data_IF_496708086530
#
_entry.id   IF_496708086530
#
_cell.length_a   1.000
_cell.length_b   1.000
_cell.length_c   1.000
_cell.angle_alpha   90.00
_cell.angle_beta   90.00
_cell.angle_gamma   90.00
#
_symmetry.space_group_name_H-M   'P 1'
#
loop_
_entity.id
_entity.type
_entity.pdbx_description
1 polymer ?
#
# COMPACT_ATOMS: atom_id res chain seq x y z
N UNK A 1 -43.15 23.54 41.49
CA UNK A 1 -43.25 24.12 39.94
C UNK A 1 -42.11 23.93 38.57
N UNK A 2 -42.81 23.48 37.86
CA UNK A 2 -41.87 23.59 36.57
C UNK A 2 -40.81 24.21 35.93
N UNK A 3 -39.92 23.50 35.54
CA UNK A 3 -38.62 24.66 35.44
C UNK A 3 -38.87 24.85 34.13
N UNK A 4 -39.15 26.35 33.36
CA UNK A 4 -39.70 26.62 32.48
C UNK A 4 -38.07 26.11 31.24
N UNK A 5 -38.07 25.60 30.30
CA UNK A 5 -36.88 25.51 29.30
C UNK A 5 -36.92 26.57 28.19
N UNK A 6 -36.47 27.56 28.35
CA UNK A 6 -36.53 28.61 27.16
C UNK A 6 -35.40 27.76 25.88
N UNK A 7 -36.42 27.64 24.85
CA UNK A 7 -35.28 27.60 23.66
C UNK A 7 -34.86 28.08 23.48
N UNK A 8 -33.23 27.67 22.98
CA UNK A 8 -31.68 28.32 22.52
C UNK A 8 -32.20 29.20 21.38
N UNK A 9 -31.47 30.37 20.93
CA UNK A 9 -32.06 31.26 20.38
C UNK A 9 -31.01 30.28 19.03
N UNK A 10 -30.92 30.86 17.88
CA UNK A 10 -30.69 30.59 16.60
C UNK A 10 -29.16 30.52 16.66
N UNK A 11 -28.48 31.61 17.08
CA UNK A 11 -27.29 32.07 17.44
C UNK A 11 -26.69 31.18 18.62
N UNK A 12 -27.40 30.82 19.59
CA UNK A 12 -27.06 30.16 20.88
C UNK A 12 -26.68 28.48 20.43
N UNK A 13 -27.61 27.97 19.31
CA UNK A 13 -27.53 26.69 18.80
C UNK A 13 -26.26 26.67 18.09
N UNK A 14 -25.66 27.76 17.25
CA UNK A 14 -24.39 27.51 16.21
C UNK A 14 -23.44 27.57 17.04
N UNK A 15 -23.11 28.67 17.95
CA UNK A 15 -22.79 28.52 19.06
C UNK A 15 -21.91 26.95 19.67
N UNK A 16 -23.39 26.55 20.05
CA UNK A 16 -23.23 25.24 20.78
C UNK A 16 -22.72 23.92 19.89
N UNK A 17 -22.95 24.19 18.83
CA UNK A 17 -22.47 23.20 17.33
C UNK A 17 -21.30 23.14 17.15
N UNK A 18 -20.92 24.71 16.71
CA UNK A 18 -19.44 25.11 16.69
C UNK A 18 -18.46 24.57 18.02
N UNK A 19 -18.80 24.87 19.65
CA UNK A 19 -18.42 24.20 20.60
C UNK A 19 -18.22 22.56 20.78
N UNK A 20 -19.06 22.04 20.22
CA UNK A 20 -19.16 20.40 19.87
C UNK A 20 -18.08 20.04 19.33
N UNK A 21 -18.34 20.38 17.57
CA UNK A 21 -17.39 20.79 16.45
C UNK A 21 -15.61 20.43 16.79
N UNK A 22 -15.68 21.46 17.53
CA UNK A 22 -14.36 21.50 17.93
C UNK A 22 -13.94 20.84 19.28
N UNK A 23 -14.58 20.47 19.91
CA UNK A 23 -14.45 19.54 21.10
C UNK A 23 -14.54 17.98 20.57
N UNK A 24 -15.11 17.41 19.57
CA UNK A 24 -14.71 16.98 18.70
C UNK A 24 -13.25 15.98 17.51
N UNK A 25 -13.23 17.78 17.36
CA UNK A 25 -11.62 17.65 16.74
C UNK A 25 -10.70 17.76 17.63
N UNK A 26 -10.34 17.87 18.86
CA UNK A 26 -9.75 17.68 19.98
C UNK A 26 -9.82 16.85 20.36
N UNK A 27 -10.40 15.99 20.42
CA UNK A 27 -10.70 14.35 20.97
C UNK A 27 -9.79 13.26 19.81
N UNK A 28 -10.21 13.85 18.54
CA UNK A 28 -9.52 13.16 17.52
C UNK A 28 -8.09 13.28 17.16
N UNK A 29 -7.77 14.65 17.41
CA UNK A 29 -6.19 14.96 17.34
C UNK A 29 -5.22 14.52 18.18
N UNK A 30 -6.19 14.11 20.20
CA UNK A 30 -5.51 13.44 20.74
C UNK A 30 -4.91 11.84 20.74
N UNK A 31 -6.59 11.14 19.93
CA UNK A 31 -6.60 10.01 20.14
C UNK A 31 -5.27 9.62 18.46
N UNK A 32 -5.23 10.77 17.94
CA UNK A 32 -3.96 10.25 16.65
C UNK A 32 -2.91 10.53 16.76
N UNK A 33 -2.31 11.25 18.39
CA UNK A 33 -1.02 11.11 18.93
C UNK A 33 -1.03 10.54 20.04
N UNK A 34 -1.45 9.00 19.85
CA UNK A 34 -1.61 8.16 21.44
C UNK A 34 -1.33 6.73 20.65
N UNK A 35 -0.76 6.83 19.82
CA UNK A 35 -0.03 4.48 19.08
C UNK A 35 0.87 5.05 19.47
N UNK A 36 1.89 5.68 20.19
CA UNK A 36 3.31 4.93 20.43
C UNK A 36 4.06 5.25 21.61
N UNK A 37 3.53 5.07 22.47
CA UNK A 37 4.16 5.18 23.74
C UNK A 37 3.50 4.06 24.55
N UNK A 38 4.29 3.05 25.45
CA UNK A 38 3.82 2.30 26.61
C UNK A 38 2.00 1.53 26.75
N UNK A 39 2.11 0.53 26.77
CA UNK A 39 1.11 -0.17 26.91
C UNK A 39 1.62 -0.48 28.60
N UNK A 40 1.45 0.21 29.25
CA UNK A 40 1.52 -0.30 31.03
C UNK A 40 0.62 -0.76 30.90
N UNK A 41 0.58 -1.60 31.61
CA UNK A 41 -1.03 -2.32 32.40
C UNK A 41 -2.34 -2.03 33.20
N UNK A 42 -3.10 -1.39 32.04
CA UNK A 42 -4.64 -1.26 33.22
C UNK A 42 -5.30 -2.25 32.95
N UNK A 43 -5.31 -3.50 34.33
CA UNK A 43 -6.42 -4.53 34.33
C UNK A 43 -7.70 -3.63 35.32
N UNK A 44 -8.71 -3.40 34.48
CA UNK A 44 -9.77 -2.57 35.12
C UNK A 44 -10.92 -4.25 34.89
N UNK A 45 -11.24 -4.59 35.91
CA UNK A 45 -12.43 -5.21 36.15
C UNK A 45 -13.65 -4.38 35.76
N UNK A 46 -14.88 -5.38 35.54
CA UNK A 46 -16.25 -4.99 35.53
C UNK A 46 -16.89 -6.28 34.58
N UNK A 47 -17.59 -7.64 34.73
CA UNK A 47 -18.37 -7.98 35.84
C UNK A 47 -19.69 -6.69 35.32
N UNK A 48 -20.53 -7.10 34.24
CA UNK A 48 -21.53 -7.38 34.71
C UNK A 48 -22.33 -8.37 33.65
N UNK A 49 -23.06 -9.22 34.31
CA UNK A 49 -23.93 -10.42 34.13
C UNK A 49 -25.02 -9.80 33.73
N UNK A 50 -25.55 -9.86 32.69
CA UNK A 50 -26.66 -10.38 32.35
C UNK A 50 -27.27 -11.57 31.21
N UNK A 51 -28.52 -12.46 31.80
CA UNK A 51 -28.21 -13.15 31.32
C UNK A 51 -29.04 -13.69 29.71
N UNK A 52 -28.40 -15.07 29.22
CA UNK A 52 -28.87 -15.28 27.80
C UNK A 52 -28.76 -17.10 27.79
N UNK A 53 -30.21 -17.45 28.06
CA UNK A 53 -30.10 -18.53 28.59
C UNK A 53 -30.43 -19.22 26.98
N UNK A 54 -29.25 -19.99 26.07
CA UNK A 54 -29.43 -20.39 24.98
C UNK A 54 -28.96 -21.99 24.79
N UNK A 55 -29.83 -22.53 25.02
CA UNK A 55 -30.30 -23.74 24.94
C UNK A 55 -28.73 -24.81 24.20
N UNK A 56 -28.93 -26.09 24.72
CA UNK A 56 -27.91 -27.32 24.37
C UNK A 56 -28.16 -27.60 22.91
N UNK A 57 -27.09 -27.80 22.18
CA UNK A 57 -26.56 -28.98 20.90
C UNK A 57 -25.96 -29.68 21.37
N UNK A 58 -25.89 -31.08 21.25
CA UNK A 58 -24.89 -32.05 21.78
C UNK A 58 -23.53 -32.69 20.89
N UNK A 59 -22.57 -32.01 21.48
CA UNK A 59 -21.59 -32.12 20.89
C UNK A 59 -20.35 -33.82 20.67
N UNK A 60 -20.62 -34.31 19.39
CA UNK A 60 -19.87 -35.96 19.63
C UNK A 60 -18.46 -36.52 20.77
N UNK A 61 -18.74 -37.14 21.08
CA UNK A 61 -17.10 -37.38 21.84
C UNK A 61 -16.12 -37.37 21.14
N UNK A 62 -14.67 -36.26 21.65
CA UNK A 62 -13.68 -37.15 21.88
C UNK A 62 -13.21 -38.52 22.37
N UNK A 63 -12.26 -38.92 21.87
CA UNK A 63 -11.59 -39.79 22.61
C UNK A 63 -10.54 -39.88 23.26
N UNK A 64 -10.01 -39.76 24.67
CA UNK A 64 -9.30 -39.52 25.98
C UNK A 64 -7.75 -39.42 25.36
N UNK A 65 -7.30 -38.69 26.79
CA UNK A 65 -5.69 -39.07 27.21
C UNK A 65 -4.41 -39.41 26.07
N UNK A 66 -3.19 -37.89 26.24
CA UNK A 66 -1.88 -38.50 26.45
C UNK A 66 -1.40 -37.11 27.06
N UNK A 67 -0.57 -37.17 28.28
CA UNK A 67 -0.18 -36.06 28.94
C UNK A 67 1.18 -35.89 28.86
N UNK A 68 1.80 -34.95 28.49
CA UNK A 68 3.34 -34.76 28.28
C UNK A 68 3.61 -33.15 27.82
N UNK A 69 4.19 -32.51 29.24
CA UNK A 69 4.80 -31.41 29.07
C UNK A 69 6.26 -32.10 28.80
N UNK A 70 6.91 -31.09 28.10
CA UNK A 70 7.77 -30.25 28.32
C UNK A 70 8.04 -29.23 27.27
N UNK A 71 8.45 -28.00 27.67
CA UNK A 71 9.35 -27.64 28.28
C UNK A 71 9.63 -26.06 28.11
N UNK A 72 9.85 -25.35 29.12
CA UNK A 72 10.45 -23.70 29.23
C UNK A 72 11.58 -23.53 28.80
N UNK A 73 11.81 -22.98 27.45
CA UNK A 73 12.39 -22.27 27.01
C UNK A 73 11.79 -20.66 26.15
N UNK A 74 12.06 -19.64 26.84
CA UNK A 74 12.85 -18.35 27.06
C UNK A 74 12.63 -17.58 25.36
N UNK A 75 12.84 -16.56 26.41
CA UNK A 75 11.95 -14.81 25.85
C UNK A 75 13.03 -14.90 24.36
N UNK A 76 12.51 -15.26 23.30
CA UNK A 76 12.94 -15.23 22.25
C UNK A 76 12.04 -14.20 21.01
N UNK A 77 12.18 -12.81 21.39
CA UNK A 77 12.43 -11.82 20.17
C UNK A 77 10.88 -11.93 19.29
N UNK A 78 9.60 -11.32 19.36
CA UNK A 78 8.68 -10.85 18.82
C UNK A 78 8.72 -10.37 18.05
N UNK A 79 9.48 -10.96 16.96
CA UNK A 79 9.39 -10.39 15.12
C UNK A 79 8.01 -10.85 15.32
N UNK A 80 7.54 -9.39 14.82
CA UNK A 80 6.29 -9.22 13.97
C UNK A 80 6.18 -10.30 12.81
N UNK A 81 5.35 -11.23 13.33
CA UNK A 81 4.81 -12.12 12.13
C UNK A 81 3.56 -11.07 11.35
N UNK A 82 3.69 -10.31 10.58
CA UNK A 82 2.25 -9.60 9.88
C UNK A 82 0.91 -10.59 10.25
N UNK A 83 -0.26 -9.78 10.49
CA UNK A 83 -0.95 -10.78 11.07
C UNK A 83 -1.27 -11.00 9.37
N UNK A 84 -1.37 -12.29 8.88
CA UNK A 84 -1.76 -12.86 7.29
C UNK A 84 -3.05 -13.02 7.54
N UNK A 85 -3.55 -13.22 8.39
CA UNK A 85 -5.20 -13.26 8.52
C UNK A 85 -5.91 -12.29 8.25
N UNK A 86 -5.20 -11.26 9.07
CA UNK A 86 -5.65 -9.65 9.03
C UNK A 86 -5.88 -9.37 7.76
N UNK A 87 -4.23 -9.38 6.93
CA UNK A 87 -3.75 -8.53 5.88
C UNK A 87 -4.91 -9.58 4.63
N UNK A 88 -5.85 -10.81 4.99
CA UNK A 88 -6.32 -11.34 3.84
C UNK A 88 -7.55 -10.76 4.29
N UNK A 89 -8.06 -10.23 5.37
CA UNK A 89 -9.18 -9.93 5.27
C UNK A 89 -9.39 -8.60 4.89
N UNK A 90 -8.69 -7.35 5.23
CA UNK A 90 -8.80 -6.25 4.53
C UNK A 90 -8.87 -6.54 3.12
N UNK A 91 -7.91 -7.32 2.12
CA UNK A 91 -7.67 -7.68 1.09
C UNK A 91 -9.25 -8.21 0.68
N UNK A 92 -10.04 -9.13 1.08
CA UNK A 92 -11.20 -9.61 0.96
C UNK A 92 -12.37 -8.77 1.01
N UNK A 93 -12.28 -7.94 2.14
CA UNK A 93 -13.10 -6.76 2.22
C UNK A 93 -12.67 -5.52 0.99
N UNK A 94 -11.63 -5.21 0.59
CA UNK A 94 -11.58 -4.42 -0.24
C UNK A 94 -11.83 -4.99 -1.25
N UNK A 95 -11.73 -6.09 -2.26
CA UNK A 95 -12.22 -6.68 -3.09
C UNK A 95 -13.68 -6.95 -3.30
N UNK A 96 -14.31 -7.28 -1.72
CA UNK A 96 -15.73 -6.72 -1.43
C UNK A 96 -16.32 -5.44 -2.16
N UNK A 97 -15.27 -4.60 -1.17
CA UNK A 97 -16.16 -3.26 -1.93
C UNK A 97 -15.87 -2.64 -3.44
N UNK A 98 -15.20 -3.12 -3.58
CA UNK A 98 -14.64 -3.04 -4.94
C UNK A 98 -15.94 -3.90 -6.17
N UNK A 99 -16.24 -4.91 -5.71
CA UNK A 99 -17.12 -5.37 -6.63
C UNK A 99 -18.78 -4.95 -5.74
N UNK A 100 -18.27 -4.30 -4.76
CA UNK A 100 -20.16 -3.93 -4.58
C UNK A 100 -20.08 -2.53 -5.44
N UNK A 101 -18.80 -1.64 -5.14
CA UNK A 101 -18.90 -0.12 -5.99
C UNK A 101 -19.08 -0.49 -7.72
N UNK A 102 -18.63 -1.80 -8.05
CA UNK A 102 -19.11 -2.21 -9.36
C UNK A 102 -20.35 -2.45 -9.39
N UNK A 103 -21.20 -3.07 -9.05
CA UNK A 103 -22.71 -3.14 -9.10
C UNK A 103 -23.43 -1.82 -8.54
N UNK A 104 -23.07 -1.35 -8.59
CA UNK A 104 -23.54 -0.34 -8.23
C UNK A 104 -23.65 1.12 -9.18
N UNK A 105 -22.21 0.99 -9.80
CA UNK A 105 -22.33 1.66 -10.99
C UNK A 105 -22.93 1.12 -12.70
N UNK A 106 -23.39 0.24 -12.62
CA UNK A 106 -24.11 -0.47 -13.55
C UNK A 106 -25.36 0.06 -13.32
N UNK A 107 -25.90 0.36 -12.03
CA UNK A 107 -27.20 0.49 -12.09
C UNK A 107 -27.94 1.92 -12.33
N UNK A 108 -26.86 2.90 -12.00
CA UNK A 108 -26.69 4.29 -12.75
C UNK A 108 -27.39 4.09 -14.24
N UNK A 109 -27.46 3.37 -15.15
CA UNK A 109 -27.75 2.91 -16.29
C UNK A 109 -29.30 2.63 -16.57
N UNK A 110 -29.60 1.93 -15.76
CA UNK A 110 -31.03 1.99 -15.03
C UNK A 110 -32.32 3.23 -15.22
N UNK A 111 -32.16 3.75 -14.16
CA UNK A 111 -32.35 5.17 -13.92
C UNK A 111 -32.07 6.21 -15.51
N UNK A 112 -30.87 6.13 -16.02
CA UNK A 112 -30.90 6.69 -17.55
C UNK A 112 -32.20 6.21 -18.75
N UNK A 113 -32.13 4.89 -18.80
CA UNK A 113 -32.78 3.87 -19.33
C UNK A 113 -34.61 4.49 -19.18
N UNK A 114 -34.52 4.11 -17.91
CA UNK A 114 -35.84 5.05 -17.32
C UNK A 114 -36.36 6.20 -17.33
N UNK A 115 -35.07 7.34 -17.24
CA UNK A 115 -35.29 8.39 -17.74
C UNK A 115 -35.33 9.08 -18.96
N UNK A 116 -35.33 8.19 -19.75
CA UNK A 116 -35.68 8.13 -21.59
C UNK A 116 -36.49 7.68 -22.33
N UNK A 117 -37.19 6.55 -21.67
CA UNK A 117 -38.30 6.08 -21.37
C UNK A 117 -39.89 6.91 -21.01
N UNK A 118 -39.45 7.26 -19.73
CA UNK A 118 -40.72 8.66 -19.16
C UNK A 118 -40.58 9.47 -19.81
N UNK A 119 -39.40 10.34 -20.81
CA UNK A 119 -39.25 11.38 -21.41
C UNK A 119 -39.97 11.03 -23.09
N UNK A 120 -39.51 9.41 -23.53
CA UNK A 120 -40.35 9.58 -24.65
C UNK A 120 -41.88 9.06 -24.45
N UNK A 121 -42.57 8.58 -23.09
CA UNK A 121 -43.97 8.26 -22.92
C UNK A 121 -44.79 9.71 -22.90
N UNK A 122 -43.94 11.15 -22.26
CA UNK A 122 -44.44 11.88 -22.17
C UNK A 122 -44.50 13.22 -23.41
N UNK A 123 -43.57 12.68 -24.27
CA UNK A 123 -44.01 13.69 -25.90
C UNK A 123 -44.53 13.33 -26.67
N UNK A 124 -44.81 11.80 -26.64
CA UNK A 124 -45.49 10.97 -27.70
C UNK A 124 -47.44 11.44 -27.33
N UNK A 125 -47.58 11.67 -25.89
CA UNK A 125 -48.84 11.26 -25.27
C UNK A 125 -49.96 12.63 -25.07
N UNK A 126 -48.50 13.71 -25.67
CA UNK A 126 -49.00 15.05 -25.38
C UNK A 126 -49.52 16.04 -26.62
N UNK A 127 -48.25 15.20 -27.59
CA UNK A 127 -48.30 15.82 -29.19
C UNK A 127 -49.74 15.66 -30.04
N UNK A 128 -50.34 14.40 -29.82
CA UNK A 128 -51.33 14.12 -30.62
C UNK A 128 -52.66 14.51 -30.60
N UNK A 129 -52.67 15.36 -31.69
CA UNK A 129 -54.23 15.78 -32.31
C UNK A 129 -55.40 15.25 -31.62
N UNK A 130 -56.16 15.73 -30.53
CA UNK A 130 -56.95 15.27 -29.78
C UNK A 130 -58.21 14.76 -30.77
N UNK A 131 -58.43 15.06 -31.95
CA UNK A 131 -59.03 14.14 -32.97
C UNK A 131 -58.86 13.01 -33.78
N UNK A 132 -57.83 12.35 -33.19
CA UNK A 132 -57.34 11.85 -33.30
C UNK A 132 -56.72 10.20 -32.63
N UNK A 133 -57.28 10.52 -31.15
CA UNK A 133 -57.43 9.53 -29.95
C UNK A 133 -58.75 9.34 -30.19
N UNK A 134 -58.93 7.90 -29.84
CA UNK A 134 -59.92 7.06 -29.28
C UNK A 134 -60.49 7.72 -27.99
N UNK A 135 -62.02 7.41 -27.74
CA UNK A 135 -62.88 7.93 -26.89
C UNK A 135 -62.52 7.88 -25.27
N UNK A 136 -61.30 6.57 -25.35
CA UNK A 136 -61.31 6.15 -24.12
C UNK A 136 -59.44 6.69 -23.61
N UNK A 137 -58.86 6.75 -24.64
CA UNK A 137 -57.84 7.53 -24.86
C UNK A 137 -58.11 9.21 -24.67
N UNK A 138 -58.40 9.34 -24.80
CA UNK A 138 -59.37 10.76 -24.74
C UNK A 138 -60.26 11.20 -23.71
N UNK A 139 -60.90 10.68 -22.78
CA UNK A 139 -61.34 10.44 -21.26
C UNK A 139 -59.82 10.12 -20.48
N UNK A 140 -59.07 9.16 -20.68
CA UNK A 140 -57.69 9.30 -20.12
C UNK A 140 -57.04 10.41 -19.85
N UNK A 141 -56.57 11.12 -20.88
CA UNK A 141 -56.03 12.59 -21.09
C UNK A 141 -56.99 14.00 -20.81
N UNK A 142 -58.06 13.42 -20.71
CA UNK A 142 -58.40 14.68 -19.77
C UNK A 142 -58.43 14.39 -18.47
N UNK A 143 -58.73 13.12 -17.65
CA UNK A 143 -58.13 12.81 -16.97
C UNK A 143 -56.76 13.48 -16.32
N UNK A 144 -56.49 12.85 -16.85
CA UNK A 144 -54.94 13.49 -16.77
C UNK A 144 -54.27 14.80 -16.88
N UNK A 145 -54.74 15.85 -18.07
CA UNK A 145 -55.19 16.74 -17.59
C UNK A 145 -55.54 18.22 -16.53
N UNK A 146 -56.81 17.12 -16.17
CA UNK A 146 -57.29 18.10 -14.85
C UNK A 146 -56.69 17.24 -13.48
N UNK A 147 -56.09 16.47 -13.85
CA UNK A 147 -55.31 15.70 -12.58
C UNK A 147 -54.21 16.62 -12.28
N UNK A 148 -53.32 17.08 -13.55
CA UNK A 148 -52.02 18.18 -13.44
C UNK A 148 -52.66 19.32 -12.94
N UNK A 149 -53.72 19.98 -13.45
CA UNK A 149 -54.57 21.02 -12.93
C UNK A 149 -55.08 21.32 -11.72
N UNK A 150 -55.25 20.37 -11.25
CA UNK A 150 -55.90 20.07 -9.55
C UNK A 150 -54.71 19.65 -8.39
N UNK A 151 -53.60 18.95 -9.36
CA UNK A 151 -52.73 18.56 -8.23
C UNK A 151 -51.21 19.17 -8.73
N UNK A 152 -51.12 20.86 -9.13
CA UNK A 152 -50.07 21.10 -9.84
C UNK A 152 -49.37 21.28 -8.89
N UNK A 153 -49.79 21.37 -7.46
CA UNK A 153 -49.00 21.95 -6.38
C UNK A 153 -48.05 20.40 -5.80
N UNK A 154 -48.72 19.90 -5.67
CA UNK A 154 -47.56 18.16 -5.53
C UNK A 154 -46.81 18.14 -6.53
N UNK A 155 -47.15 18.42 -7.76
CA UNK A 155 -46.05 17.75 -9.19
C UNK A 155 -44.69 19.28 -8.66
N UNK A 156 -45.43 20.44 -8.19
CA UNK A 156 -44.35 21.12 -8.38
C UNK A 156 -43.29 21.14 -6.85
N UNK A 157 -43.95 20.72 -5.53
CA UNK A 157 -43.22 20.06 -4.36
C UNK A 157 -42.61 18.78 -4.92
N UNK A 158 -42.98 17.50 -5.58
CA UNK A 158 -42.30 16.37 -6.10
C UNK A 158 -40.96 17.05 -7.10
N UNK A 159 -41.51 18.00 -7.80
CA UNK A 159 -40.02 18.34 -8.88
C UNK A 159 -39.24 19.16 -7.69
N UNK A 160 -39.78 20.26 -6.53
CA UNK A 160 -38.77 20.88 -5.93
C UNK A 160 -37.84 19.61 -4.60
N UNK A 161 -38.75 18.59 -4.11
CA UNK A 161 -38.16 17.26 -3.58
C UNK A 161 -37.03 16.49 -4.95
N UNK A 162 -37.65 16.34 -6.15
CA UNK A 162 -36.05 15.78 -7.03
C UNK A 162 -34.87 16.82 -7.07
N UNK A 163 -35.42 17.91 -7.15
CA UNK A 163 -34.23 19.07 -7.64
C UNK A 163 -33.17 19.12 -6.32
N UNK A 164 -33.99 19.17 -5.31
CA UNK A 164 -33.04 18.92 -4.01
C UNK A 164 -32.27 17.51 -3.45
N UNK A 165 -33.21 16.03 -4.17
CA UNK A 165 -31.73 15.04 -3.85
C UNK A 165 -31.15 15.24 -5.03
N UNK A 166 -31.13 15.81 -5.84
CA UNK A 166 -30.27 15.30 -7.10
C UNK A 166 -29.26 16.21 -7.03
N UNK A 167 -29.43 17.89 -5.74
CA UNK A 167 -28.33 18.44 -6.05
C UNK A 167 -27.51 18.17 -4.96
N UNK A 168 -27.90 17.55 -3.59
CA UNK A 168 -27.36 16.70 -2.52
C UNK A 168 -26.52 16.01 -3.16
N UNK A 169 -26.81 14.70 -4.14
CA UNK A 169 -26.20 13.86 -4.76
C UNK A 169 -25.33 14.28 -5.20
N UNK A 170 -25.38 15.68 -6.49
CA UNK A 170 -24.49 16.27 -7.05
C UNK A 170 -23.21 16.66 -6.07
N UNK A 171 -23.55 17.12 -5.26
CA UNK A 171 -22.29 18.02 -3.63
C UNK A 171 -22.10 16.85 -3.51
N UNK A 172 -22.02 15.81 -2.90
CA UNK A 172 -21.82 14.68 -2.04
C UNK A 172 -20.75 14.03 -3.30
N UNK A 173 -21.08 13.66 -4.76
CA UNK A 173 -20.42 13.39 -5.63
C UNK A 173 -19.34 14.24 -5.87
N UNK A 174 -19.70 15.48 -5.53
CA UNK A 174 -18.28 16.33 -6.19
C UNK A 174 -17.15 16.36 -4.66
N UNK A 175 -17.77 16.79 -3.49
CA UNK A 175 -16.83 16.30 -2.48
C UNK A 175 -16.29 15.13 -2.29
N UNK A 176 -16.71 14.03 -2.97
CA UNK A 176 -16.04 12.40 -2.98
C UNK A 176 -15.04 12.97 -4.00
N UNK A 177 -15.46 13.38 -5.41
CA UNK A 177 -14.15 13.71 -6.14
C UNK A 177 -13.14 14.61 -5.59
N UNK A 178 -13.02 15.21 -5.24
CA UNK A 178 -12.52 16.32 -4.44
C UNK A 178 -11.27 15.74 -3.77
N UNK A 179 -11.85 14.69 -2.94
CA UNK A 179 -11.03 13.86 -1.20
C UNK A 179 -10.42 12.98 -2.57
N UNK A 180 -11.16 12.17 -3.38
CA UNK A 180 -10.45 10.95 -3.89
C UNK A 180 -9.34 11.39 -4.58
N UNK A 181 -9.24 12.93 -5.28
CA UNK A 181 -8.20 13.48 -6.14
C UNK A 181 -6.95 14.04 -4.93
N UNK A 182 -7.11 14.37 -4.31
CA UNK A 182 -6.61 14.70 -3.26
C UNK A 182 -5.88 13.28 -2.58
N UNK A 183 -6.50 12.47 -2.05
CA UNK A 183 -5.98 11.40 -2.04
C UNK A 183 -4.62 10.46 -2.69
N UNK A 184 -5.05 10.86 -4.24
CA UNK A 184 -4.58 10.17 -5.27
C UNK A 184 -3.23 10.88 -5.81
N UNK A 185 -3.19 12.69 -5.45
CA UNK A 185 -1.98 12.92 -5.48
C UNK A 185 -1.08 12.82 -3.79
N UNK A 186 -1.60 12.12 -2.82
CA UNK A 186 -0.49 12.02 -1.62
C UNK A 186 -0.04 10.97 -1.83
N UNK A 187 -0.92 9.72 -2.27
CA UNK A 187 -0.64 8.20 -3.02
C UNK A 187 0.59 8.70 -3.88
N UNK A 188 0.96 9.17 -5.14
CA UNK A 188 1.94 9.54 -5.98
C UNK A 188 3.07 10.06 -5.14
N UNK A 189 2.84 11.09 -4.55
CA UNK A 189 4.03 11.83 -3.80
C UNK A 189 4.53 10.70 -2.90
N UNK A 190 3.93 9.98 -2.01
CA UNK A 190 4.36 8.99 -1.17
C UNK A 190 5.45 8.05 -2.07
N UNK A 191 5.03 7.36 -3.58
CA UNK A 191 5.65 6.70 -4.28
C UNK A 191 6.74 7.22 -4.56
N UNK A 192 6.95 8.43 -5.29
CA UNK A 192 7.84 9.59 -5.44
C UNK A 192 9.29 9.42 -4.11
N UNK A 193 9.02 9.58 -3.49
CA UNK A 193 9.21 9.86 -2.14
C UNK A 193 10.33 8.07 -1.82
N UNK A 194 9.75 7.01 -2.05
CA UNK A 194 10.35 5.92 -1.88
C UNK A 194 11.05 5.68 -2.87
N UNK A 195 10.87 5.67 -4.61
CA UNK A 195 11.79 5.75 -5.51
C UNK A 195 13.02 6.61 -5.14
N UNK A 196 13.12 7.51 -4.78
CA UNK A 196 14.40 8.63 -4.50
C UNK A 196 15.04 8.16 -3.08
N UNK A 197 14.44 7.08 -2.57
CA UNK A 197 15.02 7.19 -1.01
C UNK A 197 15.92 5.65 -1.73
N UNK A 198 15.38 4.92 -2.79
CA UNK A 198 15.71 3.65 -3.22
C UNK A 198 16.55 4.22 -4.12
N UNK A 199 16.78 5.46 -5.01
CA UNK A 199 17.68 5.49 -5.92
C UNK A 199 19.13 5.83 -5.01
N UNK A 200 18.94 7.07 -3.74
CA UNK A 200 19.73 7.05 -2.56
C UNK A 200 20.49 6.07 -1.77
N UNK A 201 19.66 4.86 -1.70
CA UNK A 201 20.38 4.10 -1.11
C UNK A 201 21.57 3.26 -2.24
N UNK A 202 20.63 3.04 -3.57
CA UNK A 202 21.78 2.50 -4.53
C UNK A 202 22.85 3.02 -4.53
N UNK A 203 23.00 4.38 -4.50
CA UNK A 203 24.40 5.37 -4.85
C UNK A 203 24.85 5.32 -3.75
N UNK A 204 24.66 5.17 -2.90
CA UNK A 204 25.21 5.14 -1.34
C UNK A 204 26.34 3.32 -1.36
N UNK A 205 25.10 2.13 -1.70
CA UNK A 205 25.68 1.13 -1.64
C UNK A 205 27.34 1.29 -2.94
N UNK A 206 26.79 1.52 -4.00
CA UNK A 206 27.54 2.00 -5.17
C UNK A 206 29.54 2.43 -4.49
N UNK A 207 28.64 3.85 -3.86
CA UNK A 207 29.70 4.55 -3.11
C UNK A 207 30.84 3.56 -2.05
N UNK A 208 30.18 2.57 -1.41
CA UNK A 208 30.84 1.44 -0.45
C UNK A 208 31.62 0.92 -1.36
N UNK A 209 30.48 0.29 -2.41
CA UNK A 209 31.13 -0.87 -3.48
C UNK A 209 32.46 -0.44 -3.53
N UNK A 210 32.73 0.83 -4.66
CA UNK A 210 33.81 1.53 -5.01
C UNK A 210 35.02 1.57 -3.57
N UNK A 211 34.58 1.46 -2.49
CA UNK A 211 35.83 1.96 -1.09
C UNK A 211 36.40 0.93 -1.01
N UNK A 212 35.29 -0.12 -0.68
CA UNK A 212 35.80 -1.51 -0.29
C UNK A 212 36.60 -1.82 -0.82
N UNK A 213 36.81 -2.23 -2.44
CA UNK A 213 37.28 -2.44 -3.42
C UNK A 213 38.53 -1.76 -3.27
N UNK A 214 38.83 -0.25 -3.35
CA UNK A 214 40.20 0.44 -2.71
C UNK A 214 40.53 -0.50 -1.57
N UNK A 215 40.26 -0.42 -0.44
CA UNK A 215 40.57 -1.11 0.79
C UNK A 215 41.35 -2.36 0.89
N UNK A 216 40.38 -3.02 -0.17
CA UNK A 216 40.71 -4.79 -0.72
C UNK A 216 41.79 -4.69 -1.40
N UNK A 217 42.24 -3.91 -2.52
CA UNK A 217 43.25 -3.65 -3.47
C UNK A 217 44.46 -3.52 -2.63
N UNK A 218 44.41 -2.31 -1.46
CA UNK A 218 45.31 -1.56 -0.87
C UNK A 218 46.44 -2.25 -0.05
N UNK A 219 45.05 -3.40 0.86
CA UNK A 219 45.62 -4.14 1.99
C UNK A 219 46.63 -4.77 1.47
N UNK A 220 47.83 -5.16 2.24
CA UNK A 220 48.85 -6.19 2.14
C UNK A 220 48.68 -7.42 2.21
N UNK A 221 48.92 -8.66 1.07
CA UNK A 221 48.91 -10.19 1.08
C UNK A 221 49.26 -10.73 2.69
N UNK A 222 48.60 -10.63 3.79
CA UNK A 222 49.44 -11.12 4.90
C UNK A 222 48.71 -11.88 5.60
N UNK A 223 49.51 -12.77 4.48
CA UNK A 223 48.49 -14.48 4.86
C UNK A 223 49.01 -15.03 5.97
N UNK A 224 49.69 -14.51 6.72
CA UNK A 224 50.23 -15.30 8.09
C UNK A 224 49.19 -14.91 9.04
N UNK A 225 48.39 -14.33 9.28
CA UNK A 225 47.39 -13.78 10.34
C UNK A 225 45.56 -14.08 9.64
N UNK A 226 45.24 -15.21 10.48
CA UNK A 226 43.98 -16.01 10.05
C UNK A 226 42.86 -15.23 10.37
N UNK A 227 42.79 -14.05 11.12
CA UNK A 227 42.03 -12.88 11.08
C UNK A 227 41.69 -12.26 9.90
N UNK A 228 42.84 -12.04 8.88
CA UNK A 228 43.17 -11.25 7.84
C UNK A 228 42.25 -12.14 7.09
N UNK A 229 41.73 -13.52 6.99
CA UNK A 229 41.70 -14.07 5.93
C UNK A 229 40.27 -13.40 5.42
N UNK A 230 39.61 -13.16 4.11
CA UNK A 230 38.49 -12.77 3.64
C UNK A 230 37.13 -13.85 3.34
N UNK A 231 36.20 -13.29 4.19
CA UNK A 231 34.89 -14.00 3.78
C UNK A 231 34.23 -14.15 2.68
N UNK A 232 33.34 -14.81 2.71
CA UNK A 232 32.65 -14.38 1.21
C UNK A 232 31.58 -12.90 1.43
N UNK A 233 31.60 -12.83 2.63
CA UNK A 233 30.78 -11.29 3.02
C UNK A 233 31.47 -10.27 2.76
N UNK A 234 33.04 -10.58 2.60
CA UNK A 234 34.19 -9.20 2.81
C UNK A 234 34.31 -9.07 1.03
N UNK A 235 34.21 -10.06 0.23
CA UNK A 235 34.10 -9.64 -0.84
C UNK A 235 32.89 -8.09 -1.73
N UNK A 236 33.29 -7.18 -1.91
CA UNK A 236 32.37 -5.91 -2.67
C UNK A 236 31.61 -6.25 -4.00
N UNK A 237 30.04 -7.29 -3.78
CA UNK A 237 29.53 -7.95 -4.44
C UNK A 237 28.68 -6.79 -5.19
N UNK A 238 28.73 -6.95 -6.93
CA UNK A 238 27.73 -5.73 -7.34
C UNK A 238 26.30 -5.71 -6.99
N UNK A 239 25.78 -6.10 -6.41
CA UNK A 239 24.34 -5.91 -6.10
C UNK A 239 23.94 -4.86 -4.69
N UNK A 240 22.73 -4.24 -4.50
CA UNK A 240 22.94 -3.11 -3.30
C UNK A 240 22.63 -4.06 -1.95
N UNK A 241 21.99 -5.29 -2.14
CA UNK A 241 22.03 -6.00 -0.65
C UNK A 241 23.56 -6.30 -0.22
N UNK A 242 24.23 -6.50 -0.84
CA UNK A 242 25.87 -6.75 -0.06
C UNK A 242 26.27 -5.65 0.62
N UNK A 243 25.73 -4.10 0.42
CA UNK A 243 26.09 -3.30 1.23
C UNK A 243 25.48 -2.62 2.30
N UNK A 244 25.91 -2.28 3.59
CA UNK A 244 25.57 -1.67 4.92
C UNK A 244 24.65 -0.69 4.45
N UNK A 245 23.57 -1.01 4.74
CA UNK A 245 22.18 0.80 4.47
C UNK A 245 22.93 1.93 5.90
N UNK A 246 23.35 3.09 5.08
CA UNK A 246 23.72 3.94 5.97
C UNK A 246 23.01 4.14 7.26
N UNK A 247 23.52 4.10 8.67
CA UNK A 247 22.59 3.97 9.65
C UNK A 247 21.44 4.88 9.53
N UNK A 248 20.43 4.93 9.79
CA UNK A 248 19.33 5.90 10.22
C UNK A 248 19.51 6.89 11.03
N UNK A 249 19.51 7.73 10.81
CA UNK A 249 19.81 9.33 11.99
C UNK A 249 19.15 8.66 13.44
N UNK A 250 18.61 7.81 13.63
CA UNK A 250 18.12 7.09 15.02
C UNK A 250 19.02 5.92 15.32
N UNK A 251 20.00 6.69 16.04
CA UNK A 251 20.38 5.87 17.25
C UNK A 251 21.07 4.21 17.31
N UNK A 252 20.93 3.83 15.84
CA UNK A 252 20.62 2.35 15.83
C UNK A 252 21.86 1.66 15.47
N UNK A 253 22.93 2.29 15.48
CA UNK A 253 23.90 2.30 14.27
C UNK A 253 25.68 1.51 14.83
N UNK A 254 25.06 0.70 16.19
CA UNK A 254 26.34 -0.61 15.98
C UNK A 254 26.58 -2.06 15.98
N UNK A 255 24.75 -2.47 16.11
CA UNK A 255 24.38 -3.98 16.56
C UNK A 255 24.05 -3.95 15.49
N UNK A 256 23.84 -4.10 14.10
CA UNK A 256 22.64 -4.44 13.04
C UNK A 256 24.19 -5.69 12.69
N UNK A 257 23.56 -7.14 12.60
CA UNK A 257 24.83 -7.75 11.74
C UNK A 257 25.10 -7.93 10.43
N UNK A 258 26.33 -8.02 10.15
CA UNK A 258 26.64 -7.91 8.69
C UNK A 258 25.91 -8.20 7.80
N UNK A 259 25.72 -7.90 6.65
CA UNK A 259 24.51 -7.88 5.85
C UNK A 259 24.98 -9.56 5.05
N UNK A 260 24.24 -10.54 4.83
CA UNK A 260 24.15 -11.87 4.64
C UNK A 260 24.02 -12.18 3.17
N UNK A 261 24.85 -11.76 2.39
CA UNK A 261 24.79 -12.39 0.99
C UNK A 261 24.48 -13.84 1.01
N UNK A 262 23.69 -14.26 -0.04
CA UNK A 262 23.76 -15.96 -0.48
C UNK A 262 24.45 -15.46 -1.76
N UNK A 263 24.17 -16.96 -2.71
CA UNK A 263 24.47 -16.89 -3.91
C UNK A 263 22.93 -16.78 -4.89
N UNK A 264 22.02 -16.85 -4.30
CA UNK A 264 20.66 -16.91 -5.19
C UNK A 264 20.42 -15.42 -5.01
N UNK A 265 21.17 -14.31 -4.40
CA UNK A 265 20.71 -12.69 -4.54
C UNK A 265 22.23 -12.28 -5.14
N UNK A 266 23.00 -13.35 -6.11
CA UNK A 266 23.12 -12.46 -7.50
C UNK A 266 22.59 -12.98 -8.63
N UNK A 267 21.27 -12.51 -8.34
CA UNK A 267 20.59 -12.38 -9.93
C UNK A 267 21.28 -11.28 -10.95
N UNK A 268 20.90 -11.62 -12.25
CA UNK A 268 21.54 -10.63 -13.90
C UNK A 268 20.63 -9.63 -13.42
N UNK A 269 19.38 -9.32 -12.70
CA UNK A 269 18.46 -8.28 -12.65
C UNK A 269 19.03 -7.48 -11.51
N UNK A 270 19.83 -7.70 -10.15
CA UNK A 270 19.55 -7.01 -9.20
C UNK A 270 21.61 -6.76 -10.02
N UNK A 271 22.46 -7.24 -10.48
CA UNK A 271 23.90 -7.19 -10.82
C UNK A 271 23.75 -5.94 -12.14
N UNK A 272 22.72 -6.18 -12.77
CA UNK A 272 21.99 -5.22 -14.11
C UNK A 272 21.76 -4.06 -13.46
N UNK A 273 20.89 -3.90 -12.01
CA UNK A 273 19.91 -3.00 -11.88
C UNK A 273 21.53 -1.90 -11.02
N UNK A 274 22.28 -3.09 -10.18
CA UNK A 274 23.05 -2.19 -9.45
C UNK A 274 24.54 -1.34 -10.62
N UNK A 275 24.80 -2.38 -11.35
CA UNK A 275 25.39 -1.51 -12.40
C UNK A 275 25.40 -0.21 -13.45
N UNK A 276 23.90 -0.44 -13.85
CA UNK A 276 23.66 0.21 -14.86
C UNK A 276 22.08 1.31 -14.14
N UNK A 277 22.34 2.08 -13.66
CA UNK A 277 21.14 2.78 -13.32
C UNK A 277 20.58 3.25 -14.31
N UNK A 278 18.56 3.30 -14.81
CA UNK A 278 18.10 3.25 -15.51
C UNK A 278 17.75 4.96 -15.53
N UNK A 279 17.47 5.67 -16.22
CA UNK A 279 17.44 5.46 -17.95
C UNK A 279 18.59 6.15 -18.30
N UNK A 280 19.92 5.41 -18.99
CA UNK A 280 20.42 6.28 -19.38
C UNK A 280 20.51 6.08 -20.99
N UNK A 281 19.76 7.47 -21.42
CA UNK A 281 19.27 8.05 -22.59
C UNK A 281 20.02 8.61 -23.63
N UNK A 282 21.57 8.83 -22.95
CA UNK A 282 22.80 9.57 -23.84
C UNK A 282 23.72 8.63 -24.21
N UNK A 283 24.23 8.69 -25.73
CA UNK A 283 24.93 8.13 -26.37
C UNK A 283 26.32 8.19 -25.71
N UNK A 284 26.96 9.48 -25.10
CA UNK A 284 28.31 9.65 -23.77
C UNK A 284 28.14 8.32 -22.67
N UNK A 285 26.56 7.81 -22.16
CA UNK A 285 25.77 7.68 -21.20
C UNK A 285 26.06 6.12 -21.13
N UNK A 286 26.11 5.60 -23.02
CA UNK A 286 26.11 4.11 -23.09
C UNK A 286 27.71 3.87 -23.31
N UNK A 287 28.30 4.93 -23.74
CA UNK A 287 29.73 4.51 -23.34
C UNK A 287 30.42 4.26 -22.22
N UNK A 288 29.94 5.23 -21.00
CA UNK A 288 30.16 5.00 -19.68
C UNK A 288 29.53 3.57 -19.06
N UNK A 289 29.26 3.04 -19.55
CA UNK A 289 28.36 2.25 -19.35
C UNK A 289 28.76 0.75 -19.93
N UNK A 290 29.65 0.78 -20.91
CA UNK A 290 30.34 -0.16 -21.27
C UNK A 290 31.34 -0.36 -20.39
N UNK A 291 31.94 1.21 -20.25
CA UNK A 291 33.70 0.87 -19.92
C UNK A 291 33.00 0.18 -18.07
N UNK A 292 32.56 0.77 -17.59
CA UNK A 292 32.13 0.37 -15.87
C UNK A 292 31.75 -1.45 -16.54
N UNK A 293 31.05 -2.00 -17.48
CA UNK A 293 30.85 -3.36 -17.32
C UNK A 293 32.28 -3.77 -17.81
N UNK A 294 33.11 -3.70 -18.50
CA UNK A 294 34.64 -3.82 -18.84
C UNK A 294 35.19 -3.80 -17.68
N UNK A 295 35.06 -2.72 -16.90
CA UNK A 295 35.94 -2.41 -16.02
C UNK A 295 35.98 -3.21 -14.62
N UNK A 296 34.54 -3.77 -14.58
CA UNK A 296 33.76 -4.36 -14.04
C UNK A 296 34.33 -6.26 -13.50
N UNK A 297 34.06 -6.60 -15.23
CA UNK A 297 34.48 -7.94 -15.49
C UNK A 297 35.99 -7.81 -15.51
N UNK A 298 36.54 -7.14 -15.77
CA UNK A 298 38.32 -7.52 -15.34
C UNK A 298 38.77 -7.29 -14.10
N UNK A 299 37.98 -6.91 -12.98
CA UNK A 299 38.02 -6.83 -11.63
C UNK A 299 37.50 -8.58 -11.22
N UNK A 300 36.00 -9.12 -11.65
CA UNK A 300 35.67 -10.69 -11.68
C UNK A 300 36.30 -11.48 -12.58
N UNK A 301 37.20 -10.88 -13.12
CA UNK A 301 37.92 -12.01 -14.04
C UNK A 301 38.41 -13.48 -13.70
N UNK A 302 38.04 -14.54 -13.55
CA UNK A 302 38.29 -15.59 -12.39
C UNK A 302 39.86 -16.05 -12.59
N UNK A 303 40.47 -15.71 -13.69
CA UNK A 303 42.13 -15.82 -13.80
C UNK A 303 42.59 -14.62 -12.10
N UNK A 304 42.13 -13.58 -12.74
CA UNK A 304 43.18 -12.52 -12.17
C UNK A 304 42.50 -12.50 -10.76
N UNK A 305 41.22 -12.79 -10.76
CA UNK A 305 40.68 -12.61 -9.26
C UNK A 305 41.29 -13.67 -8.16
N UNK A 306 41.34 -15.18 -9.14
CA UNK A 306 42.63 -16.06 -8.47
C UNK A 306 43.82 -15.68 -8.22
N UNK A 307 44.24 -15.27 -8.75
CA UNK A 307 45.98 -14.88 -8.06
C UNK A 307 46.12 -14.24 -7.63
N UNK A 308 45.18 -12.93 -7.44
CA UNK A 308 45.54 -11.47 -6.07
C UNK A 308 44.60 -11.92 -5.13
N UNK A 309 43.36 -12.24 -4.93
CA UNK A 309 42.38 -12.31 -3.96
C UNK A 309 41.94 -13.56 -3.07
N UNK A 310 41.91 -15.02 -4.22
CA UNK A 310 41.91 -16.46 -3.46
C UNK A 310 42.43 -16.81 -2.75
N UNK A 311 43.97 -16.90 -2.83
CA UNK A 311 44.94 -16.92 -1.75
C UNK A 311 44.48 -15.99 0.09
N UNK A 312 43.56 -14.84 -0.28
CA UNK A 312 43.00 -14.23 1.35
C UNK A 312 41.60 -14.75 1.71
N UNK A 313 41.28 -15.61 0.57
CA UNK A 313 40.28 -16.36 0.79
C UNK A 313 39.80 -17.53 1.54
N UNK A 314 38.99 -17.43 2.68
CA UNK A 314 38.86 -18.84 3.60
C UNK A 314 38.50 -19.63 2.67
N UNK A 315 39.50 -20.77 3.12
CA UNK A 315 39.30 -22.08 2.52
C UNK A 315 37.74 -22.68 2.35
N UNK A 316 37.24 -22.60 3.23
CA UNK A 316 35.46 -22.68 3.48
C UNK A 316 34.47 -22.28 2.22
N UNK A 317 35.03 -21.04 1.85
CA UNK A 317 34.47 -20.19 1.46
C UNK A 317 35.22 -20.06 -0.41
N UNK A 318 35.92 -20.38 -0.43
CA UNK A 318 36.95 -20.45 -1.86
C UNK A 318 35.79 -20.95 -2.96
N UNK A 319 34.99 -22.06 -2.86
CA UNK A 319 34.32 -22.65 -3.97
C UNK A 319 32.95 -22.01 -3.72
N UNK A 320 33.06 -21.15 -2.74
CA UNK A 320 31.29 -20.63 -2.86
C UNK A 320 31.48 -19.23 -3.74
N UNK A 321 33.29 -18.77 -3.53
CA UNK A 321 33.33 -17.29 -4.21
C UNK A 321 33.54 -18.10 -5.58
N UNK A 322 33.99 -18.87 -6.28
CA UNK A 322 34.60 -18.99 -7.81
C UNK A 322 33.00 -19.33 -7.83
N UNK A 323 32.27 -20.25 -7.62
CA UNK A 323 30.66 -20.12 -8.05
C UNK A 323 29.87 -18.91 -8.15
N UNK A 324 29.77 -17.81 -7.17
CA UNK A 324 29.94 -16.45 -7.10
C UNK A 324 29.99 -15.71 -8.78
N UNK A 325 31.29 -15.80 -8.89
CA UNK A 325 32.33 -15.36 -9.71
C UNK A 325 31.57 -15.24 -11.09
N UNK A 326 31.66 -16.76 -11.31
CA UNK A 326 30.94 -17.25 -12.30
C UNK A 326 29.73 -16.75 -12.28
N UNK A 327 28.89 -16.43 -11.81
CA UNK A 327 27.03 -16.35 -12.00
C UNK A 327 27.98 -14.76 -12.56
N UNK A 328 28.68 -14.25 -11.65
CA UNK A 328 28.33 -12.34 -12.39
C UNK A 328 29.28 -12.17 -13.90
N UNK A 329 30.23 -13.15 -13.83
CA UNK A 329 30.82 -13.19 -14.95
C UNK A 329 29.96 -13.25 -16.19
N UNK A 330 28.95 -13.97 -15.73
CA UNK A 330 28.01 -15.04 -17.10
C UNK A 330 27.14 -13.75 -16.81
N UNK A 331 27.01 -13.65 -16.16
CA UNK A 331 25.40 -11.87 -16.54
C UNK A 331 26.42 -10.67 -16.95
N UNK A 332 27.49 -10.41 -17.12
CA UNK A 332 28.27 -8.91 -17.06
C UNK A 332 28.73 -9.70 -18.68
N UNK A 333 28.68 -10.79 -19.09
CA UNK A 333 28.68 -11.07 -20.90
C UNK A 333 27.81 -10.62 -21.47
N UNK A 334 26.25 -11.51 -20.78
CA UNK A 334 24.85 -10.99 -21.64
C UNK A 334 24.83 -9.52 -21.86
N UNK A 335 25.10 -9.10 -20.54
CA UNK A 335 25.34 -7.07 -20.62
C UNK A 335 26.20 -6.38 -21.68
N UNK A 336 27.49 -7.25 -21.84
CA UNK A 336 28.03 -6.70 -22.71
C UNK A 336 27.95 -6.97 -23.87
N UNK A 337 27.37 -8.16 -23.98
CA UNK A 337 26.82 -8.30 -25.62
C UNK A 337 25.34 -7.89 -26.42
N UNK A 338 24.36 -7.31 -24.74
CA UNK A 338 23.08 -6.40 -25.12
C UNK A 338 23.85 -4.90 -25.49
N UNK A 339 24.69 -4.31 -25.01
CA UNK A 339 24.84 -2.99 -25.25
C UNK A 339 25.65 -2.96 -26.51
#
# INVERSE_FOLDING_TARGET
MPKLHLKRTPQEEADHRARKKRKRESKHARKGSETRTDKSTRKWASSDSDGGDDVYGPHPPQPEAGPSKPFSEEDSDSRYKPDYEAIRAELEEARFREKMAGAFEDDDRLDSLEAQMNEYAHTIFFKMDPRYMDDEEYAEWIRAGMYRKTHAQEYAEEQQKKAARDARRAEEKAAKAETARLAKLAEEERKRKKLEKEIRRADYAREEYHSRWKTLLAAPSDTENPQSLLSFSDIPWPIVSAHRQKPDKKGSSQTAPPPTVSLDDLTVEAITTFLVPLPANGETEKKHRKDKLRETFLRFHPDKFEGRLMNRVRETDQQRVRDAIGVVVRALNALIGEV
#
